data_IF_841163498713
#
_entry.id   IF_841163498713
#
_cell.length_a   1.000
_cell.length_b   1.000
_cell.length_c   1.000
_cell.angle_alpha   90.00
_cell.angle_beta   90.00
_cell.angle_gamma   90.00
#
_symmetry.space_group_name_H-M   'P 1'
#
loop_
_entity.id
_entity.type
_entity.pdbx_description
1 polymer ?
#
# COMPACT_ATOMS: atom_id res chain seq x y z
N UNK A 1 13.03 32.03 -5.17
CA UNK A 1 12.35 31.77 -4.13
C UNK A 1 11.98 30.11 -3.80
N UNK A 2 10.73 30.11 -4.92
CA UNK A 2 10.33 28.17 -4.74
C UNK A 2 10.88 27.23 -5.17
N UNK A 3 12.24 27.47 -6.02
CA UNK A 3 13.42 26.67 -6.73
C UNK A 3 14.26 26.13 -5.40
N UNK A 4 14.40 27.22 -4.76
CA UNK A 4 15.23 27.07 -3.76
C UNK A 4 14.62 25.97 -2.30
N UNK A 5 13.63 26.33 -2.39
CA UNK A 5 12.63 25.84 -1.31
C UNK A 5 12.41 23.82 -1.67
N UNK A 6 12.11 24.01 -2.98
CA UNK A 6 11.97 22.47 -3.15
C UNK A 6 13.10 21.89 -3.32
N UNK A 7 14.38 22.29 -3.94
CA UNK A 7 15.76 21.69 -3.76
C UNK A 7 15.98 21.61 -2.13
N UNK A 8 16.40 22.16 -1.37
CA UNK A 8 16.16 22.17 0.11
C UNK A 8 15.43 20.63 0.43
N UNK A 9 14.28 20.41 0.09
CA UNK A 9 13.49 19.69 0.31
C UNK A 9 14.27 18.52 -0.02
N UNK A 10 14.21 18.32 -0.82
CA UNK A 10 14.85 17.17 -1.69
C UNK A 10 16.44 17.06 -1.15
N UNK A 11 16.61 18.19 -0.58
CA UNK A 11 18.37 17.71 -0.20
C UNK A 11 17.83 16.80 1.63
N UNK A 12 17.06 17.02 1.61
CA UNK A 12 16.59 16.98 3.34
C UNK A 12 16.62 15.07 3.38
N UNK A 13 15.31 14.75 2.00
CA UNK A 13 15.12 13.71 1.96
C UNK A 13 16.29 12.73 1.46
N UNK A 14 16.78 13.35 1.04
CA UNK A 14 18.36 12.36 0.50
C UNK A 14 19.28 12.19 1.76
N UNK A 15 19.40 13.15 2.21
CA UNK A 15 19.68 12.92 3.69
C UNK A 15 19.78 11.90 4.78
N UNK A 16 18.33 11.81 4.60
CA UNK A 16 18.10 10.44 5.22
C UNK A 16 18.01 9.25 4.87
N UNK A 17 18.67 9.29 3.58
CA UNK A 17 19.15 7.62 2.82
C UNK A 17 18.14 7.09 2.47
N UNK A 18 16.98 8.34 2.24
CA UNK A 18 15.68 7.64 1.29
C UNK A 18 16.13 7.73 -0.31
N UNK A 19 15.99 6.28 -0.73
CA UNK A 19 16.03 5.96 -2.11
C UNK A 19 14.71 5.82 -2.58
N UNK A 20 13.77 5.46 -1.68
CA UNK A 20 12.48 5.38 -2.46
C UNK A 20 11.52 5.65 -1.74
N UNK A 21 10.93 6.91 -2.20
CA UNK A 21 9.95 7.55 -1.55
C UNK A 21 8.35 7.59 -1.78
N UNK A 22 7.43 7.12 -1.13
CA UNK A 22 5.62 6.72 -1.01
C UNK A 22 5.50 7.92 -0.63
N UNK A 23 4.17 8.80 -1.70
CA UNK A 23 3.72 9.78 -1.60
C UNK A 23 2.22 9.49 -1.36
N UNK A 24 1.25 9.52 -0.50
CA UNK A 24 0.31 9.66 -0.16
C UNK A 24 -0.96 10.40 -0.78
N UNK A 25 -1.97 10.36 -1.84
CA UNK A 25 -3.01 10.73 -2.56
C UNK A 25 -3.60 11.73 -1.66
N UNK A 26 -3.07 13.41 -2.22
CA UNK A 26 -4.27 14.56 -1.52
C UNK A 26 -5.01 15.07 -2.27
N UNK A 27 -6.14 15.02 -1.01
CA UNK A 27 -7.80 15.29 -1.64
C UNK A 27 -8.16 16.89 -2.44
N UNK A 28 -6.67 17.65 -2.05
CA UNK A 28 -7.29 18.95 -2.51
C UNK A 28 -6.36 19.60 -3.59
N UNK A 29 -5.11 18.91 -3.65
CA UNK A 29 -3.90 19.37 -4.36
C UNK A 29 -3.12 18.15 -5.12
N UNK A 30 -2.55 18.48 -6.02
CA UNK A 30 -1.59 17.25 -6.46
C UNK A 30 -0.53 17.60 -5.44
N UNK A 31 0.05 16.53 -4.81
CA UNK A 31 1.28 16.17 -3.55
C UNK A 31 2.71 16.76 -4.04
N UNK A 32 2.88 17.04 -5.30
CA UNK A 32 3.95 16.98 -6.09
C UNK A 32 3.65 17.78 -7.35
N UNK A 33 4.84 18.55 -7.64
CA UNK A 33 4.55 19.46 -8.78
C UNK A 33 6.04 18.27 -10.19
N UNK A 34 6.45 19.00 -11.28
CA UNK A 34 6.96 18.30 -12.13
C UNK A 34 8.62 19.01 -11.85
N UNK A 35 8.86 20.15 -11.20
CA UNK A 35 9.94 20.38 -10.98
C UNK A 35 10.11 19.66 -9.63
N UNK A 36 9.28 19.53 -8.49
CA UNK A 36 9.87 18.37 -7.33
C UNK A 36 10.28 17.08 -7.70
N UNK A 37 9.64 16.58 -9.18
CA UNK A 37 9.87 15.60 -9.56
C UNK A 37 11.27 15.08 -10.34
N UNK A 38 11.28 16.15 -10.95
CA UNK A 38 12.69 16.08 -11.88
C UNK A 38 14.25 16.23 -10.77
N UNK A 39 13.81 17.10 -10.09
CA UNK A 39 14.84 16.86 -8.83
C UNK A 39 15.06 15.73 -7.90
N UNK A 40 13.99 15.41 -7.52
CA UNK A 40 13.73 13.96 -7.25
C UNK A 40 14.48 13.05 -7.75
N UNK A 41 14.04 12.91 -9.11
CA UNK A 41 14.76 11.92 -10.17
C UNK A 41 16.63 12.39 -10.03
N UNK A 42 16.73 13.66 -10.56
CA UNK A 42 18.23 13.74 -10.26
C UNK A 42 19.09 13.18 -9.33
N UNK A 43 17.99 13.15 -8.23
CA UNK A 43 18.61 12.42 -6.68
C UNK A 43 18.87 10.91 -7.16
N UNK A 44 18.48 10.40 -8.05
CA UNK A 44 18.11 8.91 -8.04
C UNK A 44 16.98 8.43 -6.66
N UNK A 45 16.02 9.31 -6.85
CA UNK A 45 14.94 8.89 -5.91
C UNK A 45 14.02 8.50 -6.60
N UNK A 46 13.48 6.86 -6.55
CA UNK A 46 12.17 6.53 -7.16
C UNK A 46 11.03 7.07 -6.38
N UNK A 47 10.26 7.41 -6.99
CA UNK A 47 8.81 8.54 -6.50
C UNK A 47 7.42 7.46 -6.88
N UNK A 48 6.73 6.89 -5.75
CA UNK A 48 5.77 6.35 -6.22
C UNK A 48 4.52 7.52 -5.58
N UNK A 49 3.64 7.98 -6.41
CA UNK A 49 2.34 8.77 -6.21
C UNK A 49 1.44 8.18 -6.00
N UNK A 50 0.32 9.06 -5.19
CA UNK A 50 -1.17 9.22 -4.80
C UNK A 50 -1.40 7.81 -4.78
N UNK A 51 -1.11 6.96 -4.07
CA UNK A 51 -0.95 5.71 -2.73
C UNK A 51 -2.57 6.81 -1.98
N UNK A 52 -3.47 5.41 -1.84
CA UNK A 52 -4.80 5.74 -1.41
C UNK A 52 -4.59 5.62 0.05
N UNK A 53 -5.21 6.77 0.55
CA UNK A 53 -5.42 6.10 2.19
C UNK A 53 -5.62 5.46 3.00
N UNK A 54 -6.10 4.63 2.59
CA UNK A 54 -6.71 3.24 3.05
C UNK A 54 -5.70 2.42 2.66
N UNK A 55 -4.69 2.37 2.33
CA UNK A 55 -3.70 1.54 1.56
C UNK A 55 -2.78 2.00 2.43
N UNK A 56 -1.85 3.07 2.91
CA UNK A 56 -0.72 3.45 3.36
C UNK A 56 -0.63 3.09 4.98
N UNK A 57 -1.59 2.30 5.33
CA UNK A 57 -1.46 1.98 6.68
C UNK A 57 -0.83 0.64 6.25
N UNK A 58 -1.55 -0.59 5.73
CA UNK A 58 -0.78 -2.10 4.71
C UNK A 58 0.41 -1.70 4.29
N UNK A 59 0.90 -0.63 3.25
CA UNK A 59 2.05 -0.43 2.96
C UNK A 59 3.04 -0.03 3.84
N UNK A 60 2.56 0.70 5.11
CA UNK A 60 3.73 1.00 6.44
C UNK A 60 4.18 -0.02 6.85
N UNK A 61 2.41 -0.97 7.40
CA UNK A 61 2.83 -2.20 8.29
C UNK A 61 3.59 -2.94 7.40
N UNK A 62 3.72 -3.45 6.37
CA UNK A 62 3.99 -4.44 5.21
C UNK A 62 5.65 -4.20 5.33
N UNK A 63 6.29 -2.57 4.89
CA UNK A 63 7.67 -2.67 4.94
C UNK A 63 7.78 -1.82 6.04
N UNK A 64 7.41 -1.99 7.17
CA UNK A 64 7.79 -1.85 9.03
C UNK A 64 8.55 0.24 8.76
N UNK A 65 7.86 0.74 8.24
CA UNK A 65 7.92 2.44 8.03
C UNK A 65 7.10 3.21 9.14
N UNK A 66 7.51 4.11 9.40
CA UNK A 66 5.89 5.14 9.58
C UNK A 66 5.90 6.58 9.01
N UNK A 67 4.78 6.27 8.55
CA UNK A 67 4.24 7.65 7.73
C UNK A 67 4.48 9.26 8.67
N UNK A 68 5.01 10.02 7.52
CA UNK A 68 5.27 11.31 8.04
C UNK A 68 4.62 12.35 7.45
N UNK A 69 4.61 13.40 8.07
CA UNK A 69 3.44 14.46 7.42
C UNK A 69 4.49 15.49 7.12
N UNK A 70 5.23 15.92 7.58
CA UNK A 70 6.23 16.62 7.26
C UNK A 70 7.84 16.41 7.37
N UNK A 71 8.48 16.67 5.84
CA UNK A 71 9.75 16.32 5.56
C UNK A 71 11.25 16.64 7.12
N UNK A 72 11.11 17.60 7.34
CA UNK A 72 11.52 17.63 8.84
C UNK A 72 11.85 16.89 9.88
N UNK A 73 10.73 16.05 9.80
CA UNK A 73 10.77 14.81 10.82
C UNK A 73 11.04 13.38 9.96
N UNK A 74 11.81 13.45 8.79
CA UNK A 74 12.43 12.14 8.53
C UNK A 74 13.58 11.89 8.80
N UNK A 75 13.44 10.93 9.48
CA UNK A 75 15.10 10.44 10.28
C UNK A 75 14.95 8.72 9.42
N UNK A 76 16.30 8.63 9.83
CA UNK A 76 16.66 7.33 9.12
C UNK A 76 15.95 6.15 10.32
N UNK A 77 15.74 6.09 11.67
CA UNK A 77 14.46 5.24 11.97
C UNK A 77 13.14 4.71 11.34
N UNK A 78 12.89 6.08 10.85
CA UNK A 78 11.55 5.44 10.27
C UNK A 78 11.35 5.29 8.79
N UNK A 79 12.44 4.92 8.30
CA UNK A 79 12.38 4.11 6.91
C UNK A 79 12.18 2.82 6.92
N UNK A 80 11.27 2.15 5.89
CA UNK A 80 11.37 1.11 6.22
C UNK A 80 12.20 0.35 5.11
N UNK A 81 12.77 -0.97 4.58
CA UNK A 81 13.83 -1.91 3.90
C UNK A 81 12.87 -3.00 3.05
N UNK A 82 13.37 -2.57 2.24
CA UNK A 82 13.18 -3.73 0.93
C UNK A 82 14.31 -4.45 0.31
N UNK A 83 14.17 -5.43 -0.70
CA UNK A 83 15.61 -5.76 -1.03
C UNK A 83 15.60 -5.06 -2.73
N UNK A 84 14.29 -5.05 -3.01
CA UNK A 84 14.50 -4.76 -4.32
C UNK A 84 12.80 -3.49 -4.80
N UNK A 85 12.47 -2.82 -5.26
CA UNK A 85 11.42 -1.74 -5.47
C UNK A 85 11.57 -1.63 -6.84
N UNK A 86 10.59 -2.38 -7.90
CA UNK A 86 10.95 -2.35 -9.67
C UNK A 86 9.35 -2.10 -10.18
N UNK A 87 9.12 -1.39 -10.98
CA UNK A 87 7.91 -1.04 -11.73
C UNK A 87 7.78 -2.25 -12.55
N UNK A 88 6.89 -2.93 -12.64
CA UNK A 88 6.64 -3.52 -13.74
C UNK A 88 5.25 -3.88 -14.60
N UNK A 89 5.31 -4.26 -15.71
CA UNK A 89 4.11 -4.18 -16.64
C UNK A 89 3.14 -5.34 -16.37
N UNK A 90 2.04 -5.28 -16.33
CA UNK A 90 1.48 -6.27 -16.01
C UNK A 90 -0.36 -6.17 -17.02
N UNK A 91 -0.06 -7.14 -18.03
CA UNK A 91 -1.35 -6.79 -18.54
C UNK A 91 -0.97 -5.26 -19.85
N UNK A 92 -2.24 -4.59 -19.74
CA UNK A 92 -1.81 -2.78 -19.89
C UNK A 92 -1.58 -2.28 -19.29
N UNK A 93 -1.36 -2.27 -17.80
CA UNK A 93 -1.12 -1.26 -16.83
C UNK A 93 0.15 -1.74 -16.45
N UNK A 94 0.48 -0.88 -15.26
CA UNK A 94 1.25 -1.30 -14.41
C UNK A 94 1.48 -0.78 -12.79
N UNK A 95 2.26 -1.82 -12.14
CA UNK A 95 2.18 -1.70 -11.01
C UNK A 95 3.92 -1.73 -10.50
N UNK A 96 3.59 -1.12 -9.03
CA UNK A 96 4.88 -1.19 -8.20
C UNK A 96 5.54 -2.12 -7.82
N UNK A 97 6.29 -3.24 -7.99
CA UNK A 97 6.34 -4.50 -7.10
C UNK A 97 7.43 -4.44 -5.72
N UNK A 98 7.26 -4.63 -4.99
CA UNK A 98 8.27 -4.72 -3.94
C UNK A 98 8.30 -6.18 -3.27
N UNK A 99 10.30 -6.00 -3.05
CA UNK A 99 10.32 -7.44 -2.91
C UNK A 99 11.53 -7.88 -1.91
N UNK A 100 11.55 -8.65 -1.07
CA UNK A 100 12.33 -8.99 0.04
C UNK A 100 12.15 -7.40 1.07
N UNK A 101 11.32 -7.57 1.73
CA UNK A 101 10.70 -6.83 2.82
C UNK A 101 11.22 -7.73 4.16
N UNK A 102 11.63 -7.07 4.90
CA UNK A 102 12.20 -7.59 6.45
C UNK A 102 11.23 -9.15 7.42
N UNK A 103 10.33 -7.71 7.04
CA UNK A 103 8.79 -8.45 8.08
C UNK A 103 7.92 -9.37 6.92
N UNK A 104 8.30 -10.66 6.76
CA UNK A 104 8.05 -12.04 6.15
C UNK A 104 6.83 -12.32 7.46
N UNK A 105 5.25 -12.22 6.68
CA UNK A 105 4.23 -12.65 7.32
C UNK A 105 3.08 -11.59 7.73
N UNK A 106 3.83 -10.10 8.01
CA UNK A 106 2.47 -9.39 8.14
C UNK A 106 1.38 -9.22 7.15
N UNK A 107 1.75 -8.82 6.06
CA UNK A 107 0.74 -9.04 5.13
C UNK A 107 1.27 -9.67 3.77
N UNK A 108 0.20 -9.83 3.25
CA UNK A 108 -0.27 -10.70 1.74
C UNK A 108 -0.82 -9.97 0.95
N UNK A 109 -0.16 -10.21 -0.30
CA UNK A 109 -1.17 -9.01 -1.62
C UNK A 109 -1.29 -10.03 -2.48
N UNK A 110 -3.04 -9.96 -3.04
CA UNK A 110 -3.41 -10.72 -3.87
C UNK A 110 -3.28 -10.18 -5.21
N UNK A 111 -3.04 -10.67 -6.41
CA UNK A 111 -3.47 -9.18 -7.23
C UNK A 111 -4.45 -10.40 -8.36
N UNK A 112 -6.06 -9.62 -8.44
CA UNK A 112 -7.07 -10.23 -9.41
C UNK A 112 -6.64 -10.03 -10.46
N UNK A 113 -6.90 -10.53 -11.66
CA UNK A 113 -6.68 -10.21 -13.02
C UNK A 113 -7.74 -10.92 -13.60
N UNK A 114 -8.12 -9.71 -14.72
CA UNK A 114 -9.46 -10.35 -15.34
C UNK A 114 -9.40 -9.46 -16.87
N UNK A 115 -10.62 -9.67 -17.76
CA UNK A 115 -10.92 -8.72 -19.67
C UNK A 115 -11.75 -7.37 -18.61
N UNK A 116 -12.97 -7.99 -17.43
CA UNK A 116 -14.02 -7.55 -17.33
C UNK A 116 -13.66 -6.65 -15.90
N UNK A 117 -14.13 -5.47 -15.68
CA UNK A 117 -14.58 -4.48 -14.58
C UNK A 117 -15.22 -5.31 -13.57
N UNK A 118 -16.23 -5.73 -14.46
CA UNK A 118 -17.53 -6.42 -13.60
C UNK A 118 -17.07 -7.79 -12.97
N UNK A 119 -16.21 -8.40 -13.75
CA UNK A 119 -15.93 -9.74 -13.25
C UNK A 119 -14.85 -9.65 -12.26
N UNK A 120 -13.93 -8.51 -12.31
CA UNK A 120 -12.68 -8.27 -11.02
C UNK A 120 -13.76 -7.97 -9.91
N UNK A 121 -14.86 -7.18 -10.14
CA UNK A 121 -15.45 -6.50 -8.69
C UNK A 121 -16.27 -7.77 -8.44
N UNK A 122 -16.56 -8.50 -8.80
CA UNK A 122 -17.04 -9.86 -8.51
C UNK A 122 -16.18 -10.90 -7.98
N UNK A 123 -14.90 -11.28 -8.55
CA UNK A 123 -14.33 -11.99 -8.02
C UNK A 123 -13.45 -11.16 -6.73
N UNK A 124 -13.13 -10.09 -6.43
CA UNK A 124 -13.08 -9.51 -4.99
C UNK A 124 -13.61 -10.00 -4.18
N UNK A 125 -15.04 -9.44 -4.55
CA UNK A 125 -16.15 -9.20 -3.83
C UNK A 125 -15.95 -11.03 -2.78
N UNK A 126 -16.13 -11.92 -3.81
CA UNK A 126 -16.16 -13.29 -3.37
C UNK A 126 -15.17 -13.95 -2.89
N UNK A 127 -14.17 -13.40 -2.85
CA UNK A 127 -12.41 -14.07 -2.13
C UNK A 127 -12.52 -12.94 -1.37
N UNK A 128 -13.42 -11.71 -0.82
CA UNK A 128 -13.15 -10.96 0.69
C UNK A 128 -14.42 -11.80 1.63
N UNK A 129 -15.25 -11.99 1.09
CA UNK A 129 -16.27 -12.89 1.56
C UNK A 129 -16.07 -14.47 1.89
N UNK A 130 -14.92 -15.51 1.13
CA UNK A 130 -14.09 -16.21 1.40
C UNK A 130 -13.00 -16.11 2.71
N UNK A 131 -12.52 -14.53 2.80
CA UNK A 131 -11.75 -14.62 3.63
C UNK A 131 -12.04 -14.05 4.89
N UNK A 132 -13.50 -13.54 5.17
CA UNK A 132 -14.48 -13.21 6.37
C UNK A 132 -14.67 -14.28 6.67
N UNK A 133 -15.12 -15.64 6.13
CA UNK A 133 -15.49 -17.35 6.64
C UNK A 133 -14.33 -17.58 7.67
N UNK A 134 -12.87 -17.84 6.56
CA UNK A 134 -11.74 -18.32 7.13
C UNK A 134 -11.43 -17.24 8.71
N UNK A 135 -10.99 -16.13 8.12
CA UNK A 135 -11.02 -15.70 9.50
C UNK A 135 -12.08 -15.52 10.73
N UNK A 136 -13.16 -16.20 10.37
CA UNK A 136 -14.44 -16.50 11.87
C UNK A 136 -14.04 -17.99 12.30
N UNK A 137 -13.43 -18.70 10.92
CA UNK A 137 -12.89 -20.08 11.41
C UNK A 137 -11.70 -20.19 12.35
N UNK A 138 -11.03 -19.43 12.22
CA UNK A 138 -9.80 -19.21 12.68
C UNK A 138 -10.21 -18.90 14.16
N UNK A 139 -10.91 -18.36 14.57
CA UNK A 139 -11.05 -17.51 15.84
C UNK A 139 -12.05 -18.31 16.23
N UNK A 140 -13.15 -18.97 16.06
CA UNK A 140 -14.13 -19.67 16.61
C UNK A 140 -14.25 -21.26 15.63
N UNK A 141 -13.64 -22.34 16.20
CA UNK A 141 -13.34 -23.20 15.64
C UNK A 141 -14.55 -24.15 15.75
N UNK A 142 -15.38 -23.39 15.55
CA UNK A 142 -16.99 -24.05 15.14
C UNK A 142 -17.82 -24.08 14.00
N UNK A 143 -18.77 -24.94 13.55
CA UNK A 143 -19.31 -25.01 12.64
C UNK A 143 -20.58 -24.94 12.97
N UNK A 144 -21.68 -23.82 12.01
CA UNK A 144 -23.18 -24.46 12.68
C UNK A 144 -23.60 -24.65 10.76
N UNK A 145 -24.85 -26.00 10.90
CA UNK A 145 -24.92 -26.11 9.61
C UNK A 145 -26.03 -25.17 9.27
N UNK A 146 -25.99 -24.88 7.33
CA UNK A 146 -26.54 -23.86 6.74
C UNK A 146 -28.09 -24.20 6.53
N UNK A 147 -28.51 -23.63 5.74
CA UNK A 147 -30.18 -23.24 5.24
C UNK A 147 -30.91 -23.33 6.31
N UNK A 148 -30.83 -22.16 7.26
CA UNK A 148 -31.93 -22.00 8.72
C UNK A 148 -32.02 -23.21 9.68
N UNK A 149 -30.95 -24.39 9.60
CA UNK A 149 -31.02 -24.96 10.26
C UNK A 149 -30.94 -24.43 12.08
N UNK A 150 -30.25 -23.28 12.12
CA UNK A 150 -30.22 -23.13 14.17
C UNK A 150 -31.11 -21.71 14.18
N UNK A 151 -31.68 -21.04 13.38
CA UNK A 151 -33.05 -20.66 13.19
C UNK A 151 -33.86 -21.51 14.13
N UNK A 152 -34.16 -22.54 13.26
CA UNK A 152 -35.57 -23.71 13.30
C UNK A 152 -34.94 -24.18 14.79
N UNK A 153 -33.92 -24.28 15.07
CA UNK A 153 -33.95 -25.54 16.56
C UNK A 153 -33.94 -24.40 17.51
N UNK A 154 -33.26 -23.17 17.45
CA UNK A 154 -33.69 -21.65 18.42
C UNK A 154 -35.07 -21.53 18.07
N UNK A 155 -36.40 -21.74 17.66
CA UNK A 155 -37.67 -21.45 17.19
C UNK A 155 -37.99 -22.67 18.16
N UNK A 156 -37.48 -23.62 18.31
CA UNK A 156 -38.75 -24.57 19.14
C UNK A 156 -38.12 -25.11 20.64
#
# INVERSE_FOLDING_TARGET
VRSNYILQLVKKIKASGCNVLLIQKSILRDATNDLALHYLAKAKILVVRDIERDEIEYVAKTLGLQPIAHVDNMKPEKLGEAALVEEVAVGSGRVVKVTGVARRGATATVLLRGSNALVLEEADRSLHDALCVVRCLVHNRALLPGGGAPEVEMAR
#
